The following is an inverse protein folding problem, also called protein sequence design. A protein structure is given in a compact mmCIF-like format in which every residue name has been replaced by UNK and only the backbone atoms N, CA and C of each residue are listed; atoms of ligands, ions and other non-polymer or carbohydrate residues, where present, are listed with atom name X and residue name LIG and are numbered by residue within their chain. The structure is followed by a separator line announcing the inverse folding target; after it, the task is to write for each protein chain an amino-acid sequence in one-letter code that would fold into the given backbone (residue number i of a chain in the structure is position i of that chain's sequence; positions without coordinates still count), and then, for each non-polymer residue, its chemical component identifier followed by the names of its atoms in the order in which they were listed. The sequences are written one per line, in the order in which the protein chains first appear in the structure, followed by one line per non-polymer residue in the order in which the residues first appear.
data_IF_922967105716
#
_entry.id   IF_922967105716
#
_cell.length_a   1.000
_cell.length_b   1.000
_cell.length_c   1.000
_cell.angle_alpha   90.00
_cell.angle_beta   90.00
_cell.angle_gamma   90.00
#
_symmetry.space_group_name_H-M   'P 1'
#
loop_
_entity.id
_entity.type
_entity.pdbx_description
1 polymer ?
#
# COMPACT_ATOMS: atom_id res chain seq x y z
N UNK A 1 -11.16 16.02 -26.83
CA UNK A 1 -12.25 15.51 -28.04
C UNK A 1 -11.46 15.16 -29.46
N UNK A 2 -12.07 14.33 -30.15
CA UNK A 2 -11.05 14.31 -31.15
C UNK A 2 -11.96 14.94 -32.22
N UNK A 3 -10.93 15.16 -33.19
CA UNK A 3 -11.98 15.84 -34.54
C UNK A 3 -12.12 17.11 -34.07
N UNK A 4 -11.98 18.18 -33.10
CA UNK A 4 -12.07 19.65 -32.61
C UNK A 4 -11.25 20.52 -33.34
N UNK A 5 -11.45 21.35 -34.35
CA UNK A 5 -10.33 22.35 -34.04
C UNK A 5 -10.40 23.63 -33.39
N UNK A 6 -9.36 23.47 -32.89
CA UNK A 6 -9.40 25.07 -32.36
C UNK A 6 -7.74 25.54 -32.31
N UNK A 7 -7.79 27.17 -32.31
CA UNK A 7 -6.45 27.90 -32.10
C UNK A 7 -5.33 28.17 -31.14
N UNK A 8 -5.72 27.24 -29.60
CA UNK A 8 -4.84 27.31 -28.75
C UNK A 8 -5.31 25.60 -28.25
N UNK A 9 -4.21 25.15 -27.76
CA UNK A 9 -4.12 24.02 -26.96
C UNK A 9 -3.24 24.15 -25.77
N UNK A 10 -3.99 23.81 -24.77
CA UNK A 10 -3.30 23.60 -23.24
C UNK A 10 -3.39 22.49 -22.83
N UNK A 11 -2.38 21.45 -22.25
CA UNK A 11 -2.52 20.51 -21.82
C UNK A 11 -1.32 20.23 -20.33
N UNK A 12 -1.90 19.56 -19.82
CA UNK A 12 -1.03 19.23 -18.67
C UNK A 12 -0.87 18.25 -18.10
N UNK A 13 0.32 17.84 -17.37
CA UNK A 13 1.61 16.32 -17.80
C UNK A 13 1.49 16.36 -16.11
N UNK A 14 1.41 14.54 -16.56
CA UNK A 14 1.58 14.10 -14.88
C UNK A 14 3.42 13.75 -15.09
N UNK A 15 4.57 14.05 -14.62
CA UNK A 15 5.65 13.54 -14.80
C UNK A 15 6.06 13.32 -13.53
N UNK A 16 6.31 11.94 -13.60
CA UNK A 16 7.42 10.99 -12.67
C UNK A 16 9.03 10.87 -13.11
N UNK A 17 9.29 11.18 -12.37
CA UNK A 17 10.94 11.14 -12.10
C UNK A 17 11.77 10.58 -10.98
N UNK A 18 13.08 9.84 -11.50
CA UNK A 18 13.74 9.13 -10.57
C UNK A 18 15.43 9.77 -10.40
N UNK A 19 15.82 9.18 -9.26
CA UNK A 19 17.71 9.04 -9.46
C UNK A 19 17.77 8.17 -10.39
N UNK A 20 18.63 8.59 -11.72
CA UNK A 20 18.92 7.83 -12.81
C UNK A 20 19.70 6.42 -12.81
N UNK A 21 20.58 6.57 -11.24
CA UNK A 21 21.05 5.83 -10.92
C UNK A 21 20.67 4.28 -10.39
N UNK A 22 19.52 4.97 -9.68
CA UNK A 22 18.43 3.43 -8.87
C UNK A 22 17.69 2.72 -10.30
N UNK A 23 17.20 3.75 -11.49
CA UNK A 23 16.71 3.23 -12.38
C UNK A 23 17.54 2.37 -13.44
N UNK A 24 18.69 2.77 -13.45
CA UNK A 24 19.77 1.90 -14.08
C UNK A 24 20.09 0.82 -13.09
N UNK A 25 20.53 0.40 -12.33
CA UNK A 25 20.52 -0.39 -11.08
C UNK A 25 19.41 -1.55 -11.45
N UNK A 26 18.33 -1.17 -11.21
CA UNK A 26 17.45 -2.31 -11.74
C UNK A 26 17.31 -2.60 -12.91
N UNK A 27 17.40 -2.25 -13.92
CA UNK A 27 17.73 -2.34 -15.25
C UNK A 27 18.75 -3.43 -15.37
N UNK A 28 19.52 -3.25 -14.46
CA UNK A 28 21.31 -4.16 -15.24
C UNK A 28 20.97 -4.95 -14.39
N UNK A 29 20.51 -5.03 -13.21
CA UNK A 29 20.25 -6.66 -12.46
C UNK A 29 18.84 -7.25 -13.12
N UNK A 30 17.63 -6.76 -13.92
CA UNK A 30 17.01 -7.34 -14.71
C UNK A 30 17.73 -7.96 -15.84
N UNK A 31 19.25 -7.53 -16.48
CA UNK A 31 19.56 -7.86 -17.88
C UNK A 31 20.47 -9.14 -17.18
N UNK A 32 21.10 -9.16 -16.04
CA UNK A 32 22.15 -9.69 -15.79
C UNK A 32 21.25 -11.60 -15.93
N UNK A 33 19.86 -11.73 -15.34
CA UNK A 33 19.67 -12.68 -16.12
C UNK A 33 18.91 -12.39 -17.23
N UNK A 34 19.10 -13.29 -18.72
CA UNK A 34 18.79 -13.13 -20.07
C UNK A 34 17.40 -12.68 -20.34
N UNK A 35 16.97 -11.67 -19.96
CA UNK A 35 16.09 -11.09 -19.97
C UNK A 35 16.05 -9.27 -20.88
N UNK A 36 15.23 -9.28 -21.80
CA UNK A 36 15.15 -8.20 -22.39
C UNK A 36 14.34 -6.71 -21.46
N UNK A 37 14.62 -5.65 -20.67
CA UNK A 37 13.81 -4.66 -20.64
C UNK A 37 13.29 -3.42 -21.29
N UNK A 38 12.19 -3.89 -21.82
CA UNK A 38 11.16 -3.02 -22.99
C UNK A 38 10.54 -1.66 -22.01
N UNK A 39 10.56 -1.33 -20.78
CA UNK A 39 10.23 -0.32 -20.41
C UNK A 39 10.09 -0.15 -18.82
N UNK A 40 9.68 1.08 -18.21
CA UNK A 40 10.21 1.41 -16.73
C UNK A 40 8.37 1.70 -16.22
N UNK A 41 7.81 1.70 -15.74
CA UNK A 41 6.92 1.93 -15.01
C UNK A 41 6.76 1.56 -13.27
N UNK A 42 6.27 3.19 -13.26
CA UNK A 42 6.18 4.08 -11.69
C UNK A 42 5.19 2.10 -11.38
N UNK A 43 5.95 2.22 -9.65
CA UNK A 43 5.19 0.89 -9.27
C UNK A 43 3.67 1.44 -8.85
N UNK A 44 3.08 2.49 -8.24
CA UNK A 44 1.82 2.64 -7.97
C UNK A 44 1.07 2.95 -9.35
N UNK A 45 1.33 2.67 -10.79
CA UNK A 45 1.04 2.89 -11.78
C UNK A 45 0.49 1.86 -12.00
N UNK A 46 1.83 0.93 -11.87
CA UNK A 46 0.90 -0.79 -12.21
C UNK A 46 -0.17 -1.05 -11.43
N UNK A 47 0.00 -0.51 -9.87
CA UNK A 47 -0.66 -1.39 -8.80
C UNK A 47 -2.20 -1.28 -9.83
N UNK A 48 -2.52 0.57 -9.86
CA UNK A 48 -3.78 0.54 -10.27
C UNK A 48 -4.08 0.23 -11.05
N UNK A 49 -3.28 -0.29 -12.20
CA UNK A 49 -4.09 -0.84 -13.21
C UNK A 49 -4.74 -2.19 -12.56
N UNK A 50 -4.40 -2.98 -11.57
CA UNK A 50 -5.03 -4.24 -11.32
C UNK A 50 -5.96 -3.98 -10.42
N UNK A 51 -6.13 -2.63 -9.71
CA UNK A 51 -6.96 -2.61 -8.62
C UNK A 51 -7.95 -1.75 -9.36
N UNK A 52 -8.16 -0.68 -10.21
CA UNK A 52 -8.85 0.40 -10.35
C UNK A 52 -9.36 -0.05 -12.23
N UNK A 53 -10.82 -0.01 -11.72
CA UNK A 53 -11.64 -0.13 -13.16
C UNK A 53 -11.69 1.34 -13.58
N UNK A 54 -11.75 1.38 -15.52
CA UNK A 54 -11.49 2.88 -15.79
C UNK A 54 -12.76 3.70 -15.07
N UNK A 55 -13.80 3.45 -15.31
CA UNK A 55 -14.96 4.11 -14.25
C UNK A 55 -14.94 4.57 -13.12
N UNK A 56 -14.18 4.09 -12.59
CA UNK A 56 -13.35 4.51 -10.77
C UNK A 56 -12.02 5.24 -10.93
N UNK A 57 -11.51 5.68 -12.22
CA UNK A 57 -10.31 6.27 -12.25
C UNK A 57 -10.60 7.92 -12.72
N UNK A 58 -11.72 7.49 -13.71
CA UNK A 58 -12.80 8.85 -14.15
C UNK A 58 -13.81 9.74 -12.82
N UNK A 59 -13.73 8.42 -11.87
CA UNK A 59 -14.78 9.23 -10.51
C UNK A 59 -13.87 9.78 -10.00
N UNK A 60 -12.89 9.50 -10.07
CA UNK A 60 -11.60 9.91 -8.91
C UNK A 60 -11.69 8.93 -7.98
N UNK A 61 -10.40 8.61 -7.74
CA UNK A 61 -9.84 7.09 -6.82
C UNK A 61 -8.54 7.42 -6.58
N UNK A 62 -8.44 7.23 -5.08
CA UNK A 62 -6.77 7.29 -4.42
C UNK A 62 -6.59 5.62 -4.27
N UNK A 63 -5.34 5.11 -4.73
CA UNK A 63 -5.13 3.64 -4.41
C UNK A 63 -3.59 4.19 -3.92
N UNK A 64 -3.26 3.18 -2.64
CA UNK A 64 -2.21 2.73 -1.94
C UNK A 64 -2.05 1.64 -1.88
N UNK A 65 -0.37 1.33 -1.95
CA UNK A 65 -0.03 0.05 -2.33
C UNK A 65 1.18 -0.06 -0.86
N UNK A 66 0.64 -0.66 0.22
CA UNK A 66 1.21 -0.64 1.35
C UNK A 66 2.38 -2.09 1.19
N UNK A 67 3.39 -2.13 0.59
CA UNK A 67 4.56 -2.71 1.14
C UNK A 67 5.34 -2.81 2.31
N UNK A 68 6.54 -3.80 2.54
CA UNK A 68 6.99 -3.91 3.43
C UNK A 68 7.86 -2.76 3.63
N UNK A 69 8.58 -1.88 2.78
CA UNK A 69 9.31 -1.14 2.93
C UNK A 69 8.65 0.66 2.51
N UNK A 70 7.91 0.65 1.74
CA UNK A 70 7.36 1.76 1.54
C UNK A 70 6.20 1.95 1.27
N UNK A 71 5.49 2.71 1.08
CA UNK A 71 3.66 2.99 1.05
C UNK A 71 3.84 3.98 -0.17
N UNK A 72 3.27 3.35 -1.37
CA UNK A 72 3.31 4.13 -2.66
C UNK A 72 1.72 4.62 -3.09
N UNK A 73 1.33 5.59 -3.53
CA UNK A 73 0.23 6.02 -3.47
C UNK A 73 0.29 6.60 -5.12
N UNK A 74 -1.12 7.17 -5.73
CA UNK A 74 -1.42 7.37 -6.77
C UNK A 74 -2.95 8.11 -6.94
N UNK A 75 -3.09 9.23 -7.29
CA UNK A 75 -4.53 10.06 -6.94
C UNK A 75 -4.82 10.25 -8.36
N UNK A 76 -5.90 9.62 -8.56
CA UNK A 76 -6.80 9.95 -10.28
C UNK A 76 -8.13 10.53 -9.95
N UNK A 77 -8.06 11.77 -11.07
CA UNK A 77 -9.44 12.22 -10.85
C UNK A 77 -9.33 12.69 -12.39
N UNK A 78 -10.98 12.80 -12.93
CA UNK A 78 -11.30 12.82 -13.98
C UNK A 78 -10.61 11.80 -15.66
N UNK A 79 -10.11 10.99 -14.80
CA UNK A 79 -9.24 9.68 -15.53
C UNK A 79 -7.63 9.73 -15.73
N UNK A 80 -7.20 11.03 -15.35
CA UNK A 80 -5.94 11.38 -15.82
C UNK A 80 -5.30 10.80 -14.10
N UNK A 81 -3.82 11.03 -13.62
CA UNK A 81 -3.24 10.78 -12.87
C UNK A 81 -3.04 12.35 -12.14
N UNK A 82 -3.67 13.24 -11.12
CA UNK A 82 -3.80 13.85 -10.39
C UNK A 82 -1.88 14.09 -9.70
N UNK A 83 -1.94 13.24 -9.25
CA UNK A 83 -0.53 12.91 -8.09
C UNK A 83 0.02 11.71 -7.87
N UNK A 84 1.04 11.33 -7.88
CA UNK A 84 1.54 9.97 -7.11
C UNK A 84 3.21 10.42 -6.49
N UNK A 85 2.94 9.12 -5.56
CA UNK A 85 4.69 9.30 -5.10
C UNK A 85 4.86 7.99 -4.10
N UNK A 86 5.76 7.81 -3.75
CA UNK A 86 5.89 7.03 -2.30
C UNK A 86 6.98 7.36 -1.03
N UNK A 87 6.53 7.19 -0.03
CA UNK A 87 6.83 7.14 1.24
C UNK A 87 7.38 6.08 1.62
N UNK A 88 8.62 6.13 2.19
CA UNK A 88 9.50 5.38 2.60
C UNK A 88 9.28 4.31 4.03
N UNK A 89 8.27 4.18 4.33
CA UNK A 89 7.20 3.32 5.10
C UNK A 89 6.57 3.02 5.04
N UNK A 90 6.72 1.22 5.33
CA UNK A 90 5.74 0.21 5.48
C UNK A 90 5.74 -0.62 6.62
N UNK A 91 5.29 -1.80 6.13
CA UNK A 91 4.85 -3.10 7.36
C UNK A 91 6.39 -3.59 8.28
N UNK A 92 7.46 -2.88 7.43
CA UNK A 92 8.84 -3.31 7.73
C UNK A 92 9.08 -2.40 9.12
N UNK A 93 8.50 -1.33 9.18
CA UNK A 93 8.48 -0.07 10.15
C UNK A 93 7.61 -0.70 11.80
N UNK A 94 6.44 -1.58 11.20
CA UNK A 94 5.41 -1.84 12.33
C UNK A 94 6.33 -2.98 12.66
N UNK A 95 7.24 -3.93 11.93
CA UNK A 95 7.35 -5.03 13.04
C UNK A 95 8.77 -4.44 13.72
N UNK A 96 9.37 -3.28 13.49
CA UNK A 96 10.54 -2.75 14.12
C UNK A 96 10.17 -2.13 15.39
N UNK A 97 8.92 -1.44 14.92
CA UNK A 97 8.62 -1.00 16.11
C UNK A 97 7.68 -2.10 17.12
N UNK A 98 7.14 -3.05 17.22
CA UNK A 98 6.83 -4.17 17.82
C UNK A 98 8.55 -4.51 18.50
N UNK A 99 9.12 -4.87 17.86
CA UNK A 99 10.43 -5.54 18.41
C UNK A 99 11.02 -4.57 19.53
N UNK A 100 11.40 -3.04 19.24
CA UNK A 100 11.78 -2.04 19.62
C UNK A 100 10.59 -1.90 21.43
N UNK A 101 9.61 -2.09 21.51
CA UNK A 101 8.48 -1.96 22.26
C UNK A 101 8.69 -3.67 23.63
N UNK A 102 8.29 -4.65 22.41
CA UNK A 102 8.14 -5.92 23.29
C UNK A 102 9.13 -6.41 23.51
N UNK A 103 10.84 -5.99 22.72
CA UNK A 103 11.78 -6.34 22.79
C UNK A 103 12.11 -8.32 22.06
N UNK A 104 10.89 -8.50 21.60
CA UNK A 104 10.82 -9.69 20.48
C UNK A 104 11.93 -9.71 19.85
N UNK A 105 12.23 -10.38 19.23
CA UNK A 105 13.34 -10.86 17.97
C UNK A 105 12.44 -10.25 16.44
N UNK A 106 13.17 -9.44 15.54
CA UNK A 106 12.51 -9.22 14.48
C UNK A 106 11.43 -10.65 13.89
N UNK A 107 11.96 -11.54 13.65
CA UNK A 107 11.09 -12.62 13.21
C UNK A 107 9.71 -12.76 13.88
N UNK A 108 9.83 -13.12 15.19
CA UNK A 108 9.01 -12.82 16.33
C UNK A 108 7.49 -12.38 16.19
N UNK A 109 8.49 -10.82 16.03
CA UNK A 109 7.59 -9.50 15.85
C UNK A 109 6.76 -9.50 14.71
N UNK A 110 7.42 -10.04 13.03
CA UNK A 110 6.58 -10.22 12.42
C UNK A 110 5.67 -10.94 12.19
N UNK A 111 5.67 -12.59 12.79
CA UNK A 111 5.05 -13.44 13.31
C UNK A 111 3.56 -12.47 14.36
N UNK A 112 4.21 -12.17 14.49
CA UNK A 112 3.03 -11.61 15.75
C UNK A 112 1.96 -10.69 15.11
N UNK A 113 2.73 -9.93 14.51
CA UNK A 113 2.36 -8.85 13.59
C UNK A 113 0.94 -9.22 12.72
N UNK A 114 1.54 -10.46 11.69
CA UNK A 114 0.86 -11.03 11.17
C UNK A 114 -0.75 -12.03 11.73
N UNK A 115 -0.44 -12.77 12.49
CA UNK A 115 -1.36 -13.53 13.28
C UNK A 115 -2.33 -13.23 14.36
N UNK A 116 -1.63 -12.12 15.03
CA UNK A 116 -2.54 -11.40 16.10
C UNK A 116 -2.83 -9.76 16.31
N UNK A 117 -2.02 -9.21 15.11
CA UNK A 117 -1.98 -7.94 15.26
C UNK A 117 -3.07 -7.27 14.41
N UNK A 118 -3.97 -6.54 15.04
CA UNK A 118 -5.12 -5.59 14.15
C UNK A 118 -4.78 -4.04 14.52
N UNK A 119 -4.66 -3.25 13.48
CA UNK A 119 -4.62 -1.81 13.35
C UNK A 119 -6.25 -1.53 13.67
N UNK A 120 -7.09 -1.87 14.12
CA UNK A 120 -8.61 -1.24 14.99
C UNK A 120 -8.53 -0.60 16.16
N UNK A 121 -9.31 0.51 15.87
CA UNK A 121 -9.73 1.31 17.19
C UNK A 121 -10.68 0.23 18.47
N UNK A 122 -10.70 -0.66 17.89
CA UNK A 122 -12.04 -0.88 18.48
C UNK A 122 -11.35 -1.78 20.04
N UNK A 123 -11.79 -1.43 21.26
CA UNK A 123 -11.08 -2.33 22.38
C UNK A 123 -11.47 -3.35 22.31
N UNK A 124 -12.59 -3.99 21.69
CA UNK A 124 -13.08 -5.41 22.01
C UNK A 124 -12.21 -6.23 21.02
N UNK A 125 -11.57 -5.66 19.91
CA UNK A 125 -10.33 -6.53 19.15
C UNK A 125 -9.09 -5.91 20.22
N UNK A 126 -9.45 -5.63 21.08
CA UNK A 126 -7.15 -5.55 21.96
C UNK A 126 -7.63 -6.04 23.23
N UNK A 127 -8.54 -6.70 23.63
CA UNK A 127 -8.64 -7.66 24.67
C UNK A 127 -7.71 -8.70 24.77
N UNK A 128 -7.22 -9.40 26.05
CA UNK A 128 -6.70 -10.74 26.04
C UNK A 128 -4.90 -10.47 26.29
N UNK A 129 -4.59 -11.71 26.23
CA UNK A 129 -3.04 -11.82 26.20
C UNK A 129 -2.66 -12.68 24.92
N UNK A 130 -1.20 -11.95 24.21
CA UNK A 130 -1.09 -12.87 23.28
C UNK A 130 0.65 -13.40 23.67
N UNK A 131 0.38 -14.80 23.39
CA UNK A 131 1.14 -15.55 24.53
C UNK A 131 2.31 -15.93 22.82
N UNK A 132 3.45 -15.72 23.25
CA UNK A 132 4.46 -15.81 22.14
C UNK A 132 5.54 -16.69 22.69
N UNK A 133 5.61 -18.21 21.53
CA UNK A 133 5.61 -19.25 21.72
C UNK A 133 7.65 -18.44 22.23
N UNK A 134 8.62 -19.21 22.77
CA UNK A 134 10.10 -19.41 22.74
C UNK A 134 10.59 -21.16 22.25
N UNK A 135 11.27 -20.88 20.97
CA UNK A 135 11.60 -22.07 20.76
C UNK A 135 13.33 -22.23 21.04
N UNK A 136 13.72 -21.52 22.21
CA UNK A 136 14.71 -21.67 22.66
C UNK A 136 14.98 -22.44 24.13
N UNK A 137 13.80 -22.73 24.56
CA UNK A 137 13.73 -23.16 26.25
C UNK A 137 13.88 -22.29 27.01
N UNK A 138 13.70 -21.26 26.91
CA UNK A 138 13.15 -19.79 27.92
C UNK A 138 11.54 -20.05 27.64
N UNK A 139 11.63 -19.64 28.64
CA UNK A 139 9.51 -19.21 28.91
C UNK A 139 8.97 -18.41 27.68
N UNK A 140 7.67 -18.39 27.30
CA UNK A 140 6.54 -18.32 26.91
C UNK A 140 6.52 -16.36 26.92
N UNK A 141 6.82 -15.50 25.87
CA UNK A 141 6.55 -14.17 26.53
C UNK A 141 4.84 -14.14 26.31
N UNK A 142 4.58 -13.09 27.24
CA UNK A 142 3.26 -12.88 27.62
C UNK A 142 3.10 -11.11 27.01
N UNK A 143 2.16 -11.13 25.84
CA UNK A 143 2.25 -9.87 25.25
C UNK A 143 0.74 -9.29 25.88
N UNK A 144 0.66 -7.90 26.44
CA UNK A 144 -1.03 -7.59 25.81
C UNK A 144 -1.92 -7.32 24.65
N UNK A 145 -2.81 -7.45 23.93
CA UNK A 145 -3.16 -7.30 22.93
C UNK A 145 -3.40 -5.93 22.46
N UNK A 146 -3.50 -5.34 23.50
CA UNK A 146 -4.04 -3.91 23.46
C UNK A 146 -2.49 -2.85 23.01
N UNK A 147 -1.43 -3.22 23.51
CA UNK A 147 -0.02 -2.73 23.28
C UNK A 147 0.51 -3.09 21.98
N UNK A 148 0.04 -4.51 21.62
CA UNK A 148 0.77 -4.74 20.41
C UNK A 148 0.04 -3.79 19.57
N UNK A 149 -1.77 -4.04 19.22
CA UNK A 149 -2.66 -3.47 18.60
C UNK A 149 -2.15 -1.62 18.71
N UNK A 150 -1.45 -1.38 20.08
CA UNK A 150 -1.61 0.38 19.72
C UNK A 150 -0.41 0.31 19.00
N UNK A 151 0.57 -0.05 19.38
CA UNK A 151 2.34 0.23 18.12
C UNK A 151 1.34 0.20 16.59
N UNK A 152 0.66 -1.20 16.18
CA UNK A 152 0.29 -1.18 14.80
C UNK A 152 -0.10 -0.21 14.36
N UNK A 153 -0.94 0.20 14.89
CA UNK A 153 -2.55 1.54 14.65
C UNK A 153 -1.73 2.52 14.58
N UNK A 154 -0.90 2.94 15.79
CA UNK A 154 0.11 4.17 15.59
C UNK A 154 0.83 4.35 14.35
N UNK A 155 1.82 3.09 13.99
CA UNK A 155 2.23 3.21 12.87
C UNK A 155 1.98 3.46 11.72
N UNK A 156 0.73 2.61 11.29
CA UNK A 156 -0.11 2.86 10.29
C UNK A 156 -0.55 3.85 10.09
N UNK A 157 -1.58 4.63 11.13
CA UNK A 157 -2.16 6.17 11.45
C UNK A 157 -0.63 7.12 10.86
N UNK A 158 0.42 7.13 11.47
CA UNK A 158 1.33 7.95 10.80
C UNK A 158 1.52 8.10 9.69
N UNK A 159 1.39 6.76 8.95
CA UNK A 159 1.63 6.21 7.60
C UNK A 159 0.81 6.72 6.54
N UNK A 160 -0.72 6.82 6.68
CA UNK A 160 -1.76 7.17 6.36
C UNK A 160 -1.91 8.74 6.28
N UNK A 161 -1.67 9.68 7.43
CA UNK A 161 -1.17 11.18 7.73
C UNK A 161 -0.30 11.58 7.10
N UNK A 162 0.97 10.93 6.72
CA UNK A 162 1.44 11.16 5.94
C UNK A 162 1.69 11.18 4.37
N UNK A 163 0.70 10.44 4.11
CA UNK A 163 0.27 10.53 2.66
C UNK A 163 -0.47 11.14 2.43
N UNK A 164 -1.34 11.84 3.53
CA UNK A 164 -2.73 13.10 3.26
C UNK A 164 -2.19 13.92 2.96
N UNK A 165 -0.95 14.26 4.27
CA UNK A 165 -0.11 15.58 3.55
C UNK A 165 0.43 15.64 2.58
N UNK A 166 0.61 14.39 1.77
CA UNK A 166 1.18 14.94 0.58
C UNK A 166 0.60 15.09 -1.06
N UNK A 167 -0.67 14.92 -0.82
CA UNK A 167 -1.74 15.18 -1.18
C UNK A 167 -2.29 16.48 -1.49
N UNK A 168 -2.07 16.94 -2.88
CA UNK A 168 -3.14 18.32 -3.20
C UNK A 168 -4.31 18.89 -2.43
N UNK A 169 -3.97 19.82 -1.81
CA UNK A 169 -5.35 20.05 -0.34
C UNK A 169 -6.77 19.94 -1.12
N UNK A 170 -6.97 20.39 -2.47
CA UNK A 170 -8.93 19.75 -2.94
C UNK A 170 -8.56 18.49 -3.34
N UNK A 171 -7.40 17.71 -3.70
CA UNK A 171 -7.24 16.47 -4.06
C UNK A 171 -8.44 15.01 -3.75
N UNK A 172 -8.48 15.40 -2.44
CA UNK A 172 -9.08 14.06 -1.54
C UNK A 172 -11.12 14.66 -1.77
N UNK A 173 -10.95 15.98 -2.15
CA UNK A 173 -12.81 16.56 -2.29
C UNK A 173 -13.10 15.66 -3.85
N UNK A 174 -12.04 15.40 -4.07
CA UNK A 174 -12.60 15.35 -6.27
C UNK A 174 -12.24 13.69 -6.36
N UNK A 175 -12.36 13.23 -4.58
CA UNK A 175 -12.53 11.52 -4.99
C UNK A 175 -13.73 11.01 -4.42
N UNK A 176 -14.29 10.23 -5.66
CA UNK A 176 -15.31 10.59 -5.78
C UNK A 176 -15.72 9.23 -5.75
N UNK A 177 -14.78 8.16 -5.72
CA UNK A 177 -15.09 6.74 -5.45
C UNK A 177 -14.71 6.45 -4.04
N UNK A 178 -13.41 6.73 -3.71
CA UNK A 178 -12.81 6.30 -2.18
C UNK A 178 -11.94 5.81 -2.71
N UNK A 179 -10.94 5.36 -0.93
CA UNK A 179 -9.47 4.83 -1.51
C UNK A 179 -9.54 3.45 -1.21
N UNK A 180 -8.62 3.52 -2.15
CA UNK A 180 -8.12 1.57 -2.58
C UNK A 180 -6.97 1.19 -2.28
N UNK A 181 -6.72 -0.21 -1.07
CA UNK A 181 -5.68 -0.81 -0.29
C UNK A 181 -4.88 -2.06 -1.04
N UNK A 182 -4.39 -1.75 -1.33
CA UNK A 182 -2.91 -2.91 -1.91
C UNK A 182 -1.43 -3.09 -1.55
N UNK A 183 -1.40 -4.46 -1.57
CA UNK A 183 0.49 -4.42 -1.08
C UNK A 183 0.31 -5.37 0.14
N UNK A 184 0.87 -6.20 0.46
CA UNK A 184 1.29 -7.03 1.53
C UNK A 184 0.47 -6.27 2.96
N UNK A 185 0.73 -5.49 3.30
CA UNK A 185 0.89 -4.90 4.04
C UNK A 185 -0.96 -4.63 4.79
N UNK A 186 -1.48 -4.32 2.96
CA UNK A 186 -3.19 -3.96 3.19
C UNK A 186 -3.77 -5.12 3.54
N UNK A 187 -3.19 -6.01 4.13
CA UNK A 187 -3.98 -7.35 4.54
C UNK A 187 -4.14 -7.32 5.98
N UNK A 188 -3.64 -6.12 6.72
CA UNK A 188 -3.65 -6.09 7.97
C UNK A 188 -5.01 -6.04 8.61
N UNK A 189 -5.72 -6.57 9.40
CA UNK A 189 -6.78 -6.59 9.95
C UNK A 189 -7.15 -4.92 10.98
N UNK A 190 -8.08 -4.74 10.25
CA UNK A 190 -8.53 -3.14 10.68
C UNK A 190 -8.21 -2.20 10.30
N UNK A 191 -6.62 -2.09 9.31
CA UNK A 191 -6.49 -1.07 7.98
C UNK A 191 -7.35 -0.37 7.36
N UNK A 192 -8.37 -0.78 7.03
CA UNK A 192 -9.59 -0.81 6.30
C UNK A 192 -10.41 0.86 6.91
N UNK A 193 -10.55 0.22 7.96
CA UNK A 193 -11.40 1.34 9.14
C UNK A 193 -10.79 2.23 9.37
N UNK A 194 -9.11 2.56 10.06
CA UNK A 194 -8.16 3.35 10.19
C UNK A 194 -8.07 4.33 8.79
N UNK A 195 -7.81 3.76 7.51
CA UNK A 195 -7.64 4.21 6.55
C UNK A 195 -8.99 5.20 6.12
N UNK A 196 -10.27 4.67 6.41
CA UNK A 196 -11.45 5.48 6.54
C UNK A 196 -11.68 6.51 7.49
N UNK A 197 -11.35 6.31 8.52
CA UNK A 197 -11.11 7.53 9.70
C UNK A 197 -10.54 8.71 9.51
N UNK A 198 -8.80 8.02 8.60
CA UNK A 198 -8.20 8.77 8.56
C UNK A 198 -8.52 9.73 7.18
N UNK A 199 -8.84 9.44 6.25
CA UNK A 199 -9.47 9.86 5.04
C UNK A 199 -10.87 10.88 4.88
N UNK A 200 -10.92 9.99 5.80
CA UNK A 200 -13.05 10.65 5.58
C UNK A 200 -13.54 10.10 4.25
N UNK A 201 -12.90 8.79 3.88
CA UNK A 201 -13.71 8.65 2.23
C UNK A 201 -13.92 7.04 2.31
N UNK A 202 -14.82 6.01 1.74
CA UNK A 202 -14.93 4.97 1.69
C UNK A 202 -13.44 4.29 1.13
N UNK A 203 -13.52 2.99 1.94
CA UNK A 203 -11.92 2.24 1.46
C UNK A 203 -12.79 1.18 1.16
N UNK A 204 -11.91 0.51 0.09
CA UNK A 204 -11.99 -0.81 -0.40
C UNK A 204 -10.61 -1.71 -0.50
N UNK A 205 -10.68 -3.10 0.11
CA UNK A 205 -9.79 -3.98 -0.56
C UNK A 205 -10.03 -4.50 -1.52
N UNK A 206 -9.45 -4.29 -3.25
CA UNK A 206 -9.99 -5.07 -4.20
C UNK A 206 -9.64 -6.25 -4.01
N UNK A 207 -10.26 -7.37 -4.84
CA UNK A 207 -9.97 -8.60 -5.29
C UNK A 207 -8.94 -8.29 -6.84
N UNK A 208 -8.04 -9.17 -7.00
CA UNK A 208 -7.26 -8.67 -7.83
C UNK A 208 -8.28 -9.73 -9.45
N UNK A 209 -8.50 -8.68 -10.30
CA UNK A 209 -9.48 -9.53 -11.77
C UNK A 209 -9.13 -10.64 -12.04
N UNK A 210 -10.01 -10.55 -12.84
CA UNK A 210 -9.83 -12.15 -13.37
C UNK A 210 -8.76 -12.36 -14.34
N UNK A 211 -7.10 -12.63 -14.21
CA UNK A 211 -6.09 -12.80 -14.75
C UNK A 211 -6.67 -14.68 -14.45
N UNK A 212 -6.41 -14.95 -15.78
CA UNK A 212 -6.32 -16.31 -15.53
C UNK A 212 -4.83 -17.39 -15.32
N UNK A 213 -4.67 -18.12 -14.37
CA UNK A 213 -3.26 -18.52 -13.98
C UNK A 213 -3.22 -19.01 -12.97
N UNK A 214 -2.64 -19.32 -11.91
CA UNK A 214 -2.16 -19.99 -10.37
C UNK A 214 -3.16 -19.56 -9.80
N UNK A 215 -3.52 -19.94 -9.67
CA UNK A 215 -5.22 -18.64 -8.86
C UNK A 215 -4.49 -18.31 -7.14
N UNK A 216 -3.60 -19.03 -6.70
CA UNK A 216 -3.10 -18.74 -5.35
C UNK A 216 -2.83 -17.33 -4.87
N UNK A 217 -1.60 -17.19 -6.12
CA UNK A 217 -0.64 -15.76 -6.07
C UNK A 217 -1.67 -14.55 -6.56
N UNK A 218 -2.78 -14.94 -7.97
CA UNK A 218 -3.59 -13.85 -8.07
C UNK A 218 -3.88 -13.14 -7.55
N UNK A 219 -5.07 -13.54 -6.25
CA UNK A 219 -5.73 -12.65 -5.35
C UNK A 219 -5.11 -12.16 -4.03
N UNK A 220 -3.43 -12.20 -4.21
CA UNK A 220 -3.06 -11.88 -2.91
C UNK A 220 -2.74 -10.45 -3.49
N UNK A 221 -3.27 -9.27 -2.81
CA UNK A 221 -2.85 -7.96 -3.16
C UNK A 221 -1.38 -7.63 -3.10
N UNK A 222 -0.34 -8.28 -2.44
CA UNK A 222 1.30 -8.30 -2.42
C UNK A 222 1.46 -8.68 -3.92
N UNK A 223 0.94 -9.27 -4.82
CA UNK A 223 1.25 -8.88 -5.95
C UNK A 223 0.77 -8.01 -7.35
N UNK A 224 0.06 -7.32 -6.63
CA UNK A 224 -0.55 -6.09 -7.68
C UNK A 224 0.41 -5.49 -8.22
N UNK A 225 1.48 -4.93 -8.19
CA UNK A 225 2.61 -4.23 -8.78
C UNK A 225 2.85 -5.38 -10.05
N UNK A 226 3.18 -6.36 -9.68
CA UNK A 226 3.51 -7.70 -11.10
C UNK A 226 2.60 -7.59 -11.96
N UNK A 227 1.23 -8.20 -11.50
CA UNK A 227 0.35 -8.05 -12.61
C UNK A 227 -0.01 -7.15 -12.98
N UNK A 228 -0.30 -6.09 -12.31
CA UNK A 228 -0.08 -4.75 -13.07
C UNK A 228 0.43 -4.21 -14.65
N UNK A 229 2.05 -4.89 -14.14
CA UNK A 229 3.24 -4.66 -15.64
C UNK A 229 2.91 -5.77 -16.38
N UNK A 230 2.35 -6.88 -16.64
CA UNK A 230 1.65 -7.78 -17.36
C UNK A 230 0.75 -7.68 -17.81
N UNK A 231 -0.02 -6.80 -17.54
CA UNK A 231 -1.82 -6.19 -17.85
C UNK A 231 -1.18 -5.20 -18.69
#
# INVERSE_FOLDING_TARGET
PTGLMGRKLDAEFHIVHGVRTRVQNSIKCAREIPLDVDDVVFAPIASAQVVLERKWKEAGALVLDIGGGTTDYVLYVDGAILASGCIPVGGDHVTNDIHLVTHLPLSKAEQVKKTEGCASGDPEKSEGIVTVPDEGGFPDVELKRQILNDVIRMRFQETLELVKERLPQDGLVRVGKGVFLTGGSSQMAGLGELAQDVFGLPVYKPESPDVSGVHAYIKDPQYSTALGLIR
#
